data_IF_604051926293
#
_entry.id   IF_604051926293
#
_cell.length_a   1.000
_cell.length_b   1.000
_cell.length_c   1.000
_cell.angle_alpha   90.00
_cell.angle_beta   90.00
_cell.angle_gamma   90.00
#
_symmetry.space_group_name_H-M   'P 1'
#
loop_
_entity.id
_entity.type
_entity.pdbx_description
1 polymer ?
#
# COMPACT_ATOMS: atom_id res chain seq x y z
N UNK A 1 -18.75 12.01 2.17
CA UNK A 1 -17.64 11.55 2.67
C UNK A 1 -16.46 12.50 2.25
N UNK A 2 -15.70 12.83 3.24
CA UNK A 2 -14.76 13.71 3.47
C UNK A 2 -13.03 12.92 2.40
N UNK A 3 -13.13 14.29 1.58
CA UNK A 3 -11.78 13.74 0.55
C UNK A 3 -10.77 13.83 1.25
N UNK A 4 -10.01 13.13 0.72
CA UNK A 4 -8.62 13.06 1.96
C UNK A 4 -7.48 13.54 1.71
N UNK A 5 -7.88 14.77 1.95
CA UNK A 5 -7.07 15.89 1.45
C UNK A 5 -6.33 17.03 2.21
N UNK A 6 -7.33 16.72 3.46
CA UNK A 6 -6.94 17.40 4.73
C UNK A 6 -7.69 18.72 4.19
N UNK A 7 -6.91 19.85 4.87
CA UNK A 7 -7.04 21.34 4.45
C UNK A 7 -7.02 21.96 2.61
N UNK A 8 -6.38 20.79 1.64
CA UNK A 8 -6.43 21.03 0.23
C UNK A 8 -7.47 20.70 -0.19
N UNK A 9 -8.10 21.84 -1.08
CA UNK A 9 -9.30 21.32 -1.87
C UNK A 9 -8.82 20.58 -3.05
N UNK A 10 -9.74 19.82 -3.69
CA UNK A 10 -9.32 18.51 -4.85
C UNK A 10 -9.29 19.42 -5.82
N UNK A 11 -8.85 20.85 -6.41
CA UNK A 11 -9.18 21.73 -7.18
C UNK A 11 -7.45 22.29 -6.76
N UNK A 12 -7.18 22.66 -5.93
CA UNK A 12 -5.69 23.17 -5.74
C UNK A 12 -4.88 21.94 -5.58
N UNK A 13 -5.47 20.81 -5.32
CA UNK A 13 -4.49 19.91 -5.19
C UNK A 13 -3.95 19.15 -6.74
N UNK A 14 -5.04 19.19 -7.28
CA UNK A 14 -5.31 19.11 -8.72
C UNK A 14 -3.96 20.09 -9.80
N UNK A 15 -4.54 21.15 -9.56
CA UNK A 15 -3.38 22.27 -9.99
C UNK A 15 -2.16 22.36 -9.59
N UNK A 16 -1.65 22.16 -8.33
CA UNK A 16 0.05 22.56 -8.01
C UNK A 16 0.49 20.79 -7.67
N UNK A 17 -0.08 20.08 -7.15
CA UNK A 17 0.67 18.74 -6.87
C UNK A 17 0.42 17.23 -7.88
N UNK A 18 -0.79 17.09 -8.32
CA UNK A 18 -1.39 16.09 -9.19
C UNK A 18 0.07 16.04 -10.45
N UNK A 19 0.75 15.04 -10.50
CA UNK A 19 1.82 14.42 -11.63
C UNK A 19 2.71 16.16 -11.77
N UNK A 20 2.65 16.43 -10.42
CA UNK A 20 3.94 17.71 -10.54
C UNK A 20 4.77 17.84 -9.46
N UNK A 21 4.15 17.34 -8.31
CA UNK A 21 5.12 17.35 -6.82
C UNK A 21 4.84 16.30 -5.75
N UNK A 22 5.54 15.82 -4.69
CA UNK A 22 4.62 14.96 -3.45
C UNK A 22 4.31 15.82 -2.99
N UNK A 23 3.55 15.15 -2.08
CA UNK A 23 2.88 16.16 -1.42
C UNK A 23 2.58 15.05 0.17
N UNK A 24 2.61 15.53 1.07
CA UNK A 24 2.60 15.11 2.47
C UNK A 24 1.24 15.46 3.26
N UNK A 25 0.09 14.58 3.59
CA UNK A 25 -0.94 15.03 4.11
C UNK A 25 -1.26 14.52 5.16
N UNK A 26 -0.76 14.80 6.47
CA UNK A 26 -0.48 14.56 7.69
C UNK A 26 -2.38 14.18 8.15
N UNK A 27 -3.14 13.24 8.69
CA UNK A 27 -4.35 12.86 9.09
C UNK A 27 -5.17 12.74 8.01
N UNK A 28 -4.70 12.48 6.87
CA UNK A 28 -5.75 12.65 5.76
C UNK A 28 -7.20 11.78 5.70
N UNK A 29 -7.01 11.00 6.76
CA UNK A 29 -8.27 10.52 7.12
C UNK A 29 -8.29 10.57 8.57
N UNK A 30 -8.93 11.00 9.12
CA UNK A 30 -8.91 10.99 10.75
C UNK A 30 -9.38 9.60 11.70
N UNK A 31 -8.61 9.20 12.41
CA UNK A 31 -8.93 7.87 13.34
C UNK A 31 -8.95 7.09 12.25
N UNK A 32 -8.62 6.52 11.21
CA UNK A 32 -8.47 5.81 10.15
C UNK A 32 -8.09 4.34 10.96
N UNK A 33 -8.95 3.45 10.33
CA UNK A 33 -9.55 1.71 10.83
C UNK A 33 -8.52 1.55 9.63
N UNK A 34 -7.77 0.65 9.73
CA UNK A 34 -7.96 -0.66 8.77
C UNK A 34 -8.76 -1.58 8.50
N UNK A 35 -9.89 -1.80 7.43
CA UNK A 35 -10.71 -2.89 7.38
C UNK A 35 -10.12 -4.65 7.25
N UNK A 36 -8.66 -4.71 7.27
CA UNK A 36 -8.08 -5.65 6.57
C UNK A 36 -6.82 -5.35 7.87
N UNK A 37 -6.96 -6.73 8.88
CA UNK A 37 -5.29 -6.56 9.73
C UNK A 37 -4.28 -7.71 8.63
N UNK A 38 -3.24 -7.77 9.17
CA UNK A 38 -2.43 -8.58 8.83
C UNK A 38 -2.47 -10.30 8.49
N UNK A 39 -3.43 -10.94 9.55
CA UNK A 39 -3.80 -12.40 9.03
C UNK A 39 -4.76 -12.27 8.42
N UNK A 40 -6.05 -11.29 8.12
CA UNK A 40 -6.98 -10.99 6.60
C UNK A 40 -5.89 -11.25 5.78
N UNK A 41 -5.15 -10.34 5.73
CA UNK A 41 -3.83 -9.85 4.58
C UNK A 41 -3.48 -11.40 3.83
N UNK A 42 -2.87 -11.82 5.22
CA UNK A 42 -2.18 -13.36 4.70
C UNK A 42 -2.68 -14.21 4.24
N UNK A 43 -4.08 -14.50 5.04
CA UNK A 43 -5.37 -15.28 4.38
C UNK A 43 -5.67 -15.02 2.87
N UNK A 44 -5.75 -13.80 2.51
CA UNK A 44 -6.06 -13.44 1.20
C UNK A 44 -5.07 -13.78 -0.04
N UNK A 45 -3.82 -13.97 0.76
CA UNK A 45 -2.55 -14.47 -0.09
C UNK A 45 -2.26 -15.68 -0.35
N UNK A 46 -2.92 -16.55 0.19
CA UNK A 46 -3.42 -17.85 -0.01
C UNK A 46 -4.43 -18.06 -0.94
N UNK A 47 -5.23 -17.23 -1.66
CA UNK A 47 -5.92 -17.52 -2.36
C UNK A 47 -5.76 -17.39 -3.88
N UNK A 48 -5.63 -18.66 -4.91
CA UNK A 48 -5.41 -18.74 -5.89
C UNK A 48 -5.50 -17.10 -7.10
N UNK A 49 -7.24 -16.45 -6.90
CA UNK A 49 -6.76 -15.47 -7.65
C UNK A 49 -6.57 -14.50 -7.14
N UNK A 50 -5.63 -14.05 -6.16
CA UNK A 50 -5.02 -12.92 -5.04
C UNK A 50 -3.59 -12.99 -5.41
N UNK A 51 -3.58 -12.39 -6.21
CA UNK A 51 -2.13 -11.64 -6.78
C UNK A 51 -1.43 -10.66 -6.07
N UNK A 52 -0.40 -12.23 -5.51
CA UNK A 52 0.64 -11.44 -3.67
C UNK A 52 2.00 -11.88 -4.31
N UNK A 53 2.53 -11.13 -3.73
CA UNK A 53 4.53 -11.09 -3.47
C UNK A 53 4.52 -10.84 -2.35
N UNK A 54 5.68 -11.57 -1.87
CA UNK A 54 6.18 -11.54 -0.91
C UNK A 54 7.91 -11.27 -0.81
N UNK A 55 8.27 -10.07 -0.65
CA UNK A 55 9.44 -9.91 -0.65
C UNK A 55 9.95 -9.73 0.59
N UNK A 56 12.00 -10.65 0.51
CA UNK A 56 12.22 -10.35 2.02
C UNK A 56 13.98 -10.05 1.53
N UNK A 57 14.61 -9.04 2.26
CA UNK A 57 16.02 -9.00 2.72
C UNK A 57 15.72 -6.93 2.72
N UNK A 58 17.27 -6.80 3.26
CA UNK A 58 17.36 -5.33 3.05
C UNK A 58 18.12 -4.64 2.70
N UNK A 59 18.33 -3.33 2.51
CA UNK A 59 19.19 -2.65 1.48
C UNK A 59 20.75 -2.69 2.08
N UNK A 60 20.70 -2.84 3.32
CA UNK A 60 22.16 -2.82 3.93
C UNK A 60 23.08 -4.33 3.19
N UNK A 61 22.33 -5.57 3.59
CA UNK A 61 22.80 -6.53 3.17
C UNK A 61 22.64 -7.07 1.84
N UNK A 62 21.80 -6.28 0.75
CA UNK A 62 21.34 -6.37 -0.61
C UNK A 62 20.86 -7.75 -0.62
N UNK A 63 20.47 -8.67 -0.15
CA UNK A 63 20.01 -9.65 -0.24
C UNK A 63 18.50 -10.37 -0.60
N UNK A 64 18.20 -9.78 -1.47
CA UNK A 64 16.66 -9.39 -2.26
C UNK A 64 16.29 -10.59 -2.49
N UNK A 65 15.12 -11.30 -2.17
CA UNK A 65 14.43 -12.65 -2.68
C UNK A 65 12.83 -12.16 -3.08
N UNK A 66 12.34 -12.67 -3.86
CA UNK A 66 10.98 -12.54 -3.58
C UNK A 66 10.37 -14.05 -4.25
N UNK A 67 9.54 -14.12 -3.53
CA UNK A 67 8.48 -15.18 -4.43
C UNK A 67 7.13 -14.71 -4.46
N UNK A 68 6.62 -15.18 -4.84
CA UNK A 68 4.84 -14.71 -5.86
C UNK A 68 3.91 -16.13 -5.19
N UNK A 69 2.20 -15.87 -4.89
CA UNK A 69 1.51 -16.78 -4.61
C UNK A 69 0.83 -17.46 -5.67
N UNK A 70 0.27 -18.15 -5.26
CA UNK A 70 -0.53 -18.34 -3.90
C UNK A 70 0.41 -18.60 -2.93
N UNK A 71 0.22 -18.88 -1.77
CA UNK A 71 1.10 -19.14 -0.26
C UNK A 71 0.42 -20.27 0.30
N UNK A 72 1.54 -20.64 1.78
CA UNK A 72 0.08 -21.18 2.33
C UNK A 72 0.45 -20.48 3.40
N UNK A 73 -0.41 -21.37 5.16
CA UNK A 73 0.32 -21.23 6.06
C UNK A 73 1.60 -21.38 6.48
N UNK A 74 2.27 -22.70 5.85
CA UNK A 74 3.76 -23.29 6.37
C UNK A 74 4.94 -22.12 5.70
N UNK A 75 4.22 -20.86 4.62
CA UNK A 75 5.34 -19.98 4.13
C UNK A 75 5.25 -19.26 5.20
N UNK A 76 4.43 -18.27 5.83
CA UNK A 76 3.62 -17.39 6.70
C UNK A 76 4.53 -17.58 7.68
N UNK A 77 4.14 -19.13 8.61
CA UNK A 77 4.64 -20.10 9.56
C UNK A 77 6.58 -19.78 10.09
N UNK A 78 6.98 -20.14 8.23
CA UNK A 78 8.71 -19.95 8.30
C UNK A 78 9.06 -18.58 8.28
N UNK A 79 8.42 -17.83 8.54
CA UNK A 79 9.17 -15.40 8.01
C UNK A 79 9.71 -15.91 9.77
N UNK A 80 11.02 -15.19 9.19
CA UNK A 80 11.79 -14.39 10.30
C UNK A 80 10.94 -13.43 10.72
N UNK A 81 11.47 -12.76 12.21
CA UNK A 81 10.60 -11.96 12.66
C UNK A 81 10.62 -10.09 12.44
N UNK A 82 11.64 -10.36 11.14
CA UNK A 82 11.94 -9.26 10.48
C UNK A 82 12.48 -8.92 9.00
N UNK A 83 12.33 -8.02 8.36
CA UNK A 83 13.11 -7.27 6.83
C UNK A 83 12.34 -8.49 5.70
N UNK A 84 10.95 -8.45 5.80
CA UNK A 84 10.25 -9.03 5.15
C UNK A 84 8.60 -8.39 4.67
N UNK A 85 7.99 -7.78 3.70
CA UNK A 85 6.94 -7.70 3.41
C UNK A 85 5.97 -8.11 2.36
N UNK A 86 5.19 -8.56 2.76
CA UNK A 86 3.70 -8.60 1.47
C UNK A 86 3.20 -8.04 1.46
N UNK A 87 2.82 -8.21 0.01
CA UNK A 87 1.74 -7.19 -0.73
C UNK A 87 1.14 -7.68 -1.67
N UNK A 88 -0.29 -7.76 -1.55
CA UNK A 88 -1.41 -8.02 -2.07
C UNK A 88 -1.54 -6.91 -2.89
N UNK A 89 -1.94 -7.13 -4.23
CA UNK A 89 -2.89 -6.50 -5.38
C UNK A 89 -4.19 -6.54 -5.16
N UNK A 90 -5.32 -5.63 -5.92
CA UNK A 90 -6.77 -5.53 -6.40
C UNK A 90 -7.62 -5.90 -4.81
N UNK A 91 -6.94 -5.83 -3.58
CA UNK A 91 -7.99 -6.23 -2.37
C UNK A 91 -9.04 -5.65 -2.42
N UNK A 92 -9.20 -4.46 -3.03
CA UNK A 92 -11.17 -4.06 -3.03
C UNK A 92 -11.42 -5.36 -4.27
N UNK A 93 -11.57 -6.04 -4.75
CA UNK A 93 -11.98 -6.70 -5.42
C UNK A 93 -12.32 -8.06 -5.00
N UNK A 94 -11.10 -8.55 -3.98
CA UNK A 94 -11.51 -9.64 -3.26
C UNK A 94 -12.32 -9.02 -1.45
N UNK A 95 -12.73 -7.81 -1.11
CA UNK A 95 -13.22 -7.68 -0.49
C UNK A 95 -13.83 -6.02 -0.29
N UNK A 96 -15.14 -6.15 -0.65
CA UNK A 96 -16.23 -5.20 -1.37
C UNK A 96 -16.31 -4.02 -0.19
N UNK A 97 -15.96 -4.06 0.94
CA UNK A 97 -16.00 -2.89 1.59
C UNK A 97 -15.16 -1.93 1.58
N UNK A 98 -13.90 -2.36 0.98
CA UNK A 98 -12.70 -1.35 1.22
C UNK A 98 -13.52 -0.84 -0.50
N UNK A 99 -13.80 -0.79 -0.97
CA UNK A 99 -14.54 0.28 -2.46
C UNK A 99 -15.07 1.13 -1.97
N UNK A 100 -15.47 1.36 -0.74
CA UNK A 100 -15.48 2.98 0.18
C UNK A 100 -14.23 3.42 0.29
N UNK A 101 -13.70 2.94 0.71
CA UNK A 101 -11.63 3.89 0.77
C UNK A 101 -12.20 4.34 -0.89
N UNK A 102 -11.61 3.85 -2.13
CA UNK A 102 -11.39 4.15 -3.44
C UNK A 102 -12.09 5.33 -3.62
N UNK A 103 -13.61 5.49 -3.38
CA UNK A 103 -14.55 6.34 -3.48
C UNK A 103 -14.22 7.57 -2.96
N UNK A 104 -13.57 7.59 -2.35
CA UNK A 104 -12.51 9.01 -1.90
C UNK A 104 -12.09 9.76 -2.54
N UNK A 105 -11.63 9.02 -3.36
CA UNK A 105 -10.56 9.73 -4.58
C UNK A 105 -11.29 9.86 -5.76
N UNK A 106 -12.42 9.88 -5.65
CA UNK A 106 -13.30 9.85 -7.11
C UNK A 106 -13.23 11.67 -7.66
N UNK A 107 -12.15 12.46 -6.77
CA UNK A 107 -12.08 13.74 -7.67
C UNK A 107 -11.01 13.15 -8.65
N UNK A 108 -10.18 12.12 -8.84
CA UNK A 108 -9.61 11.69 -9.58
C UNK A 108 -10.82 10.88 -10.77
N UNK A 109 -10.70 11.34 -12.15
CA UNK A 109 -11.60 10.68 -12.82
C UNK A 109 -11.27 9.20 -12.78
N UNK A 110 -12.46 8.09 -12.96
CA UNK A 110 -12.41 6.96 -12.04
C UNK A 110 -11.49 5.72 -13.52
N UNK A 111 -11.44 6.67 -14.71
CA UNK A 111 -10.43 5.87 -15.98
C UNK A 111 -8.88 5.70 -15.27
N UNK A 112 -8.72 6.67 -14.33
CA UNK A 112 -7.46 7.27 -14.58
C UNK A 112 -7.21 5.91 -12.84
N UNK A 113 -7.56 5.68 -12.08
CA UNK A 113 -7.53 4.59 -10.39
C UNK A 113 -7.36 3.47 -11.06
N UNK A 114 -6.66 2.32 -10.49
CA UNK A 114 -6.07 0.96 -11.04
C UNK A 114 -6.58 0.28 -10.02
N UNK A 115 -6.05 0.05 -8.94
CA UNK A 115 -6.54 -0.75 -7.94
C UNK A 115 -5.89 -0.19 -6.61
N UNK A 116 -6.40 -1.14 -5.45
CA UNK A 116 -6.04 -0.81 -4.11
C UNK A 116 -5.23 -2.23 -3.68
N UNK A 117 -3.85 -1.78 -3.68
CA UNK A 117 -3.01 -2.42 -3.23
C UNK A 117 -2.46 -2.31 -1.43
N UNK A 118 -2.71 -3.50 -0.86
CA UNK A 118 -1.79 -3.38 0.67
C UNK A 118 -1.16 -3.99 0.46
N UNK A 119 0.02 -3.59 1.35
CA UNK A 119 1.56 -4.51 2.46
C UNK A 119 1.66 -4.39 3.69
N UNK A 120 1.74 -5.52 4.30
CA UNK A 120 2.41 -5.95 5.58
C UNK A 120 3.30 -6.09 5.79
N UNK A 121 3.87 -5.27 6.40
CA UNK A 121 6.02 -5.12 6.85
C UNK A 121 6.16 -5.65 8.08
N UNK A 122 6.70 -6.63 8.12
CA UNK A 122 7.41 -6.56 9.84
C UNK A 122 8.17 -5.54 9.93
N UNK A 123 9.13 -5.44 10.83
CA UNK A 123 10.36 -4.63 11.37
C UNK A 123 11.10 -4.93 10.42
N UNK A 124 11.84 -3.40 9.36
CA UNK A 124 12.54 -3.71 8.89
C UNK A 124 12.38 -3.83 7.41
N UNK A 125 11.31 -4.64 7.33
CA UNK A 125 10.46 -4.60 5.96
C UNK A 125 10.42 -3.41 5.10
N UNK A 126 11.00 -3.83 3.36
CA UNK A 126 11.02 -3.04 2.38
C UNK A 126 10.91 -3.54 1.05
N UNK A 127 10.63 -3.14 0.06
CA UNK A 127 11.15 -3.66 -0.97
C UNK A 127 11.87 -3.10 -1.71
N UNK A 128 13.05 -1.97 -1.15
CA UNK A 128 13.87 -0.96 -1.91
C UNK A 128 13.55 0.00 -2.05
N UNK A 129 14.35 0.83 -2.49
CA UNK A 129 14.35 2.12 -3.09
C UNK A 129 14.30 1.80 -4.55
N UNK A 130 13.18 2.78 -5.22
CA UNK A 130 12.76 2.00 -6.36
C UNK A 130 11.81 3.44 -7.19
N UNK A 131 11.12 3.50 -8.53
CA UNK A 131 10.74 4.65 -9.15
C UNK A 131 9.09 3.90 -9.79
N UNK A 132 8.59 4.06 -9.69
CA UNK A 132 7.09 3.94 -10.12
C UNK A 132 6.84 4.85 -11.66
N UNK A 133 5.91 4.83 -12.52
CA UNK A 133 5.62 4.92 -13.68
C UNK A 133 4.23 5.62 -13.59
N UNK A 134 3.52 5.57 -12.35
CA UNK A 134 1.94 5.77 -12.06
C UNK A 134 2.05 6.35 -10.59
N UNK A 135 0.60 7.26 -10.94
CA UNK A 135 0.84 8.59 -9.17
C UNK A 135 0.10 7.27 -8.83
N UNK A 136 0.52 7.66 -7.00
CA UNK A 136 0.13 7.08 -5.86
C UNK A 136 -0.17 7.82 -5.01
N UNK A 137 -1.21 7.28 -3.94
CA UNK A 137 -1.44 7.75 -2.93
C UNK A 137 -1.05 6.48 -1.67
N UNK A 138 0.19 6.70 -1.03
CA UNK A 138 0.19 6.29 0.14
C UNK A 138 -0.37 6.68 1.55
N UNK A 139 -1.30 5.93 1.47
CA UNK A 139 -1.88 5.71 3.13
C UNK A 139 -1.34 5.05 4.26
N UNK A 140 -0.83 5.31 5.09
CA UNK A 140 -0.40 4.61 6.59
C UNK A 140 -1.87 3.92 7.42
N UNK A 141 -1.67 2.63 7.64
CA UNK A 141 -2.94 1.91 7.96
C UNK A 141 -2.56 2.10 9.50
N UNK A 142 -1.74 0.74 9.60
CA UNK A 142 -1.53 0.84 11.14
C UNK A 142 0.47 0.33 11.28
N UNK A 143 0.74 0.39 12.70
CA UNK A 143 2.09 1.38 12.70
C UNK A 143 2.56 2.41 12.37
N UNK A 144 4.15 2.23 11.81
CA UNK A 144 4.54 3.50 11.36
C UNK A 144 5.58 3.16 10.65
N UNK A 145 5.95 3.87 9.59
CA UNK A 145 6.46 3.95 8.60
C UNK A 145 7.54 5.11 8.17
N UNK A 146 8.55 4.76 7.89
CA UNK A 146 9.91 5.93 7.45
C UNK A 146 10.03 5.69 5.92
N UNK A 147 9.48 6.85 5.58
CA UNK A 147 9.30 7.16 3.91
C UNK A 147 10.33 8.08 3.43
N UNK A 148 10.83 7.88 2.89
CA UNK A 148 12.46 8.57 2.04
C UNK A 148 12.14 8.83 0.51
N UNK A 149 11.93 9.90 -0.08
CA UNK A 149 11.73 10.65 -1.38
C UNK A 149 13.14 10.93 -1.93
N UNK A 150 13.08 10.99 -3.35
CA UNK A 150 14.40 11.49 -3.89
C UNK A 150 13.83 12.94 -4.19
N UNK A 151 14.20 14.07 -4.22
CA UNK A 151 13.83 15.42 -4.53
C UNK A 151 14.19 15.34 -6.42
N UNK A 152 13.25 15.94 -6.53
CA UNK A 152 12.75 16.26 -7.80
C UNK A 152 13.49 17.62 -8.85
#
# INVERSE_FOLDING_TARGET
MSVPLGNISPEQFLQEFWQKKPCLIRQAIADFKPLLDGDDLAGLACEEMAESRLVKGSVEAADWTVAYGPFSDADFSALPDKDWTLLVQDVEKHYAPLQALMQQFSFIPNWRLDDLMISYAATGGSVGPHTDQYDVFLLQAEGTRRWQIAQS
#
